data_IF_246090170923
#
_entry.id   IF_246090170923
#
_cell.length_a   1.000
_cell.length_b   1.000
_cell.length_c   1.000
_cell.angle_alpha   90.00
_cell.angle_beta   90.00
_cell.angle_gamma   90.00
#
_symmetry.space_group_name_H-M   'P 1'
#
loop_
_entity.id
_entity.type
_entity.pdbx_description
1 polymer ?
#
# COMPACT_ATOMS: atom_id res chain seq x y z
N UNK A 1 -2.55 23.79 21.50
CA UNK A 1 -2.57 23.20 19.58
C UNK A 1 -2.40 21.96 19.58
N UNK A 2 -2.99 20.62 19.64
CA UNK A 2 -2.65 19.40 19.08
C UNK A 2 -1.82 19.49 18.13
N UNK A 3 -0.42 19.00 17.94
CA UNK A 3 -0.01 18.83 16.41
C UNK A 3 -0.60 17.55 16.20
N UNK A 4 -1.24 17.93 15.02
CA UNK A 4 -2.03 16.57 14.03
C UNK A 4 -0.95 15.16 14.19
N UNK A 5 -0.84 14.12 14.00
CA UNK A 5 -0.05 12.98 14.40
C UNK A 5 0.56 13.16 12.78
N UNK A 6 1.55 12.88 12.19
CA UNK A 6 2.27 13.18 11.05
C UNK A 6 3.00 11.53 11.24
N UNK A 7 2.88 10.65 9.99
CA UNK A 7 3.75 9.37 9.80
C UNK A 7 4.66 9.48 8.64
N UNK A 8 5.48 9.21 8.26
CA UNK A 8 6.80 8.69 7.33
C UNK A 8 6.56 7.49 6.35
N UNK A 9 6.58 8.11 5.34
CA UNK A 9 6.24 7.29 3.86
C UNK A 9 7.54 7.46 3.55
N UNK A 10 8.40 6.31 3.49
CA UNK A 10 9.80 6.91 3.22
C UNK A 10 10.27 8.06 2.96
N UNK A 11 10.55 9.59 1.88
CA UNK A 11 10.87 10.44 2.43
C UNK A 11 9.77 11.18 2.23
N UNK A 12 9.00 11.02 2.20
CA UNK A 12 7.31 11.63 2.40
C UNK A 12 6.99 11.60 4.04
N UNK A 13 6.29 13.00 3.90
CA UNK A 13 5.03 12.87 5.29
C UNK A 13 3.98 12.88 4.85
N UNK A 14 2.96 12.21 5.62
CA UNK A 14 1.67 11.46 5.35
C UNK A 14 0.61 12.31 6.70
N UNK A 15 0.05 13.18 6.51
CA UNK A 15 -0.72 13.62 7.66
C UNK A 15 -2.33 12.10 8.02
N UNK A 16 -2.19 12.59 9.48
CA UNK A 16 -3.17 11.25 10.01
C UNK A 16 -4.83 11.33 9.21
N UNK A 17 -5.07 12.35 8.61
CA UNK A 17 -6.42 11.80 8.01
C UNK A 17 -6.29 11.36 6.90
N UNK A 18 -5.16 10.65 6.37
CA UNK A 18 -4.89 9.71 5.32
C UNK A 18 -4.80 8.90 5.60
N UNK A 19 -4.45 8.32 7.13
CA UNK A 19 -3.73 7.05 7.69
C UNK A 19 -5.23 6.70 8.71
N UNK A 20 -6.27 5.65 8.29
CA UNK A 20 -6.64 4.79 8.36
C UNK A 20 -6.92 3.55 9.55
N UNK A 21 -6.03 3.15 9.85
CA UNK A 21 -5.69 1.89 10.70
C UNK A 21 -3.89 2.15 11.34
N UNK A 22 -3.75 2.09 12.66
CA UNK A 22 -2.45 2.02 12.98
C UNK A 22 -2.79 0.71 13.84
N UNK A 23 -1.89 0.36 13.97
CA UNK A 23 -1.16 -1.05 14.71
C UNK A 23 0.00 -0.97 15.60
N UNK A 24 0.68 -1.56 16.31
CA UNK A 24 1.94 -1.39 17.18
C UNK A 24 3.43 -0.93 16.12
N UNK A 25 3.24 -1.86 14.94
CA UNK A 25 4.19 -1.75 14.29
C UNK A 25 4.03 -1.83 12.62
N UNK A 26 2.34 -1.28 12.37
CA UNK A 26 2.26 -0.83 11.18
C UNK A 26 1.38 0.08 11.01
N UNK A 27 1.11 0.69 9.85
CA UNK A 27 0.01 1.32 9.54
C UNK A 27 -0.81 1.43 8.44
N UNK A 28 -1.70 1.97 7.78
CA UNK A 28 -2.50 1.93 6.79
C UNK A 28 -3.19 2.99 6.17
N UNK A 29 -2.79 3.27 5.03
CA UNK A 29 -3.20 4.69 3.99
C UNK A 29 -4.11 4.58 2.71
N UNK A 30 -4.70 5.55 2.58
CA UNK A 30 -5.19 5.58 1.38
C UNK A 30 -4.44 5.95 0.26
N UNK A 31 -4.36 5.07 -1.06
CA UNK A 31 -3.50 5.72 -1.93
C UNK A 31 -3.84 6.85 -2.61
N UNK A 32 -3.14 7.97 -2.90
CA UNK A 32 -3.43 9.40 -3.76
C UNK A 32 -3.83 9.05 -5.35
N UNK A 33 -2.99 8.01 -5.63
CA UNK A 33 -2.88 7.29 -6.89
C UNK A 33 -3.84 6.22 -6.83
N UNK A 34 -5.18 6.05 -6.83
CA UNK A 34 -5.32 4.62 -6.43
C UNK A 34 -5.54 3.51 -8.34
N UNK A 35 -4.68 2.60 -8.61
CA UNK A 35 -5.01 1.45 -9.77
C UNK A 35 -6.39 1.50 -9.99
N UNK A 36 -7.08 0.78 -8.73
CA UNK A 36 -8.48 0.40 -8.55
C UNK A 36 -9.05 1.49 -7.46
N UNK A 37 -10.71 1.63 -7.36
CA UNK A 37 -10.99 1.94 -6.47
C UNK A 37 -11.14 1.37 -4.96
N UNK A 38 -10.63 1.44 -4.32
CA UNK A 38 -9.94 1.08 -2.73
C UNK A 38 -8.94 0.86 -2.89
N UNK A 39 -7.95 1.12 -3.63
CA UNK A 39 -6.67 0.75 -3.68
C UNK A 39 -5.77 1.51 -2.45
N UNK A 40 -5.19 0.64 -1.17
CA UNK A 40 -4.99 1.12 -0.27
C UNK A 40 -3.20 1.10 -0.14
N UNK A 41 -2.22 1.53 1.04
CA UNK A 41 -1.15 0.75 1.04
C UNK A 41 -1.54 0.09 2.78
N UNK A 42 -0.46 -0.95 2.91
CA UNK A 42 -0.14 -0.87 4.46
C UNK A 42 1.53 -0.97 4.64
N UNK A 43 1.92 -0.39 5.04
CA UNK A 43 3.60 0.22 5.40
C UNK A 43 4.07 -0.13 7.17
N UNK A 44 5.13 -0.83 7.31
CA UNK A 44 5.49 -0.62 8.42
C UNK A 44 6.24 0.62 9.28
N UNK A 45 5.89 1.27 10.56
CA UNK A 45 6.12 2.45 11.27
C UNK A 45 7.52 2.94 11.24
N UNK A 46 8.19 2.01 11.48
CA UNK A 46 9.88 1.62 10.95
C UNK A 46 10.49 2.10 9.42
N UNK A 47 10.43 3.40 8.64
CA UNK A 47 10.91 3.39 7.42
C UNK A 47 11.76 2.86 6.78
N UNK A 48 11.96 1.28 6.43
CA UNK A 48 12.39 0.47 6.05
C UNK A 48 12.48 0.17 4.35
N UNK A 49 13.63 0.36 3.46
CA UNK A 49 13.22 0.79 2.56
C UNK A 49 12.94 -0.95 1.99
N UNK A 50 13.74 -2.38 2.09
CA UNK A 50 13.95 -3.76 1.58
C UNK A 50 12.66 -4.64 2.47
N UNK A 51 11.93 -5.44 1.87
CA UNK A 51 11.18 -6.14 3.20
C UNK A 51 12.52 -7.74 3.64
N UNK A 52 13.75 -7.64 2.54
CA UNK A 52 14.86 -8.29 3.68
C UNK A 52 15.30 -7.67 5.11
N UNK A 53 15.03 -6.43 5.42
CA UNK A 53 15.70 -5.88 6.21
C UNK A 53 14.57 -5.73 7.76
N UNK A 54 13.38 -5.95 7.61
CA UNK A 54 12.60 -6.32 8.05
C UNK A 54 13.00 -6.91 9.53
N UNK A 55 12.14 -6.85 10.67
CA UNK A 55 12.48 -7.78 11.56
C UNK A 55 10.97 -8.66 11.88
N UNK A 56 11.27 -9.97 12.14
CA UNK A 56 10.42 -10.98 12.19
C UNK A 56 9.29 -10.58 13.23
N UNK A 57 9.17 -9.37 14.06
CA UNK A 57 8.11 -8.58 14.58
C UNK A 57 6.95 -8.21 13.41
N UNK A 58 7.87 -7.02 12.82
CA UNK A 58 7.29 -6.38 11.64
C UNK A 58 6.71 -7.25 10.50
N UNK A 59 7.30 -7.79 10.57
CA UNK A 59 6.69 -8.65 8.90
C UNK A 59 5.44 -9.23 9.74
N UNK A 60 5.27 -9.94 10.66
CA UNK A 60 3.87 -11.01 11.58
C UNK A 60 2.80 -9.76 11.83
N UNK A 61 3.29 -8.63 12.19
CA UNK A 61 2.31 -6.79 12.46
C UNK A 61 1.97 -6.46 10.87
N UNK A 62 2.37 -6.71 9.87
CA UNK A 62 2.54 -6.04 8.34
C UNK A 62 1.62 -6.90 8.02
N UNK A 63 1.87 -8.44 8.38
CA UNK A 63 0.66 -8.89 7.14
C UNK A 63 -0.28 -9.55 8.08
N UNK A 64 0.09 -9.85 9.37
CA UNK A 64 -1.79 -9.59 10.08
C UNK A 64 -3.10 -8.28 9.97
N UNK A 65 -1.88 -7.10 9.58
CA UNK A 65 -2.72 -6.13 9.34
C UNK A 65 -2.86 -6.11 7.34
N UNK A 66 -2.44 -6.58 7.04
CA UNK A 66 -2.79 -6.82 5.58
C UNK A 66 -4.13 -7.38 5.30
N UNK A 67 -4.06 -8.77 6.69
CA UNK A 67 -5.34 -9.78 6.36
C UNK A 67 -6.35 -8.79 6.72
N UNK A 68 -6.31 -8.32 7.84
CA UNK A 68 -7.58 -7.81 8.18
C UNK A 68 -7.85 -6.72 7.26
N UNK A 69 -7.05 -5.76 6.74
CA UNK A 69 -7.76 -4.76 5.81
C UNK A 69 -7.97 -5.55 4.39
N UNK A 70 -7.59 -6.72 3.78
CA UNK A 70 -7.93 -7.54 2.38
C UNK A 70 -9.87 -7.55 3.38
N UNK A 71 -9.87 -8.24 4.41
CA UNK A 71 -11.53 -8.78 4.64
C UNK A 71 -12.16 -7.79 4.74
N UNK A 72 -12.10 -6.23 5.30
CA UNK A 72 -12.43 -5.27 4.96
C UNK A 72 -12.90 -4.62 4.00
N UNK A 73 -11.85 -4.42 2.79
CA UNK A 73 -11.72 -3.88 1.32
C UNK A 73 -12.84 -4.65 0.78
N UNK A 74 -12.44 -5.71 0.42
CA UNK A 74 -13.32 -6.66 -0.53
C UNK A 74 -14.79 -6.79 0.12
N UNK A 75 -15.28 -6.65 1.44
CA UNK A 75 -15.93 -6.29 1.41
C UNK A 75 -16.80 -5.22 1.22
N UNK A 76 -16.38 -4.37 1.33
CA UNK A 76 -16.44 -2.83 1.56
C UNK A 76 -16.97 -2.22 -0.01
N UNK A 77 -16.27 -2.96 -1.00
CA UNK A 77 -16.31 -2.42 -2.18
C UNK A 77 -16.94 -3.49 -2.77
N UNK A 78 -17.68 -4.52 -2.59
CA UNK A 78 -18.28 -5.72 -2.92
C UNK A 78 -17.22 -6.43 -3.95
N UNK A 79 -15.95 -6.17 -4.09
CA UNK A 79 -15.14 -7.28 -4.95
C UNK A 79 -15.40 -8.72 -4.19
N UNK A 80 -14.65 -9.49 -5.00
CA UNK A 80 -14.65 -10.74 -5.14
C UNK A 80 -13.32 -11.70 -4.95
N UNK A 81 -12.60 -11.10 -5.58
CA UNK A 81 -11.23 -11.28 -5.24
C UNK A 81 -9.94 -9.84 -4.94
N UNK A 82 -8.99 -10.30 -4.65
CA UNK A 82 -7.94 -9.10 -4.10
C UNK A 82 -7.03 -9.30 -4.86
N UNK A 83 -6.04 -7.95 -5.14
CA UNK A 83 -4.62 -8.36 -5.43
C UNK A 83 -3.60 -7.87 -4.56
N UNK A 84 -2.80 -8.64 -3.99
CA UNK A 84 -1.68 -8.20 -2.92
C UNK A 84 -0.62 -8.15 -3.50
N UNK A 85 0.24 -7.22 -3.81
CA UNK A 85 1.66 -6.92 -3.92
C UNK A 85 2.77 -6.20 -3.12
N UNK A 86 4.16 -6.99 -3.26
CA UNK A 86 5.02 -5.96 -2.88
C UNK A 86 5.77 -5.82 -4.11
N UNK A 87 6.34 -4.36 -4.15
CA UNK A 87 7.41 -4.30 -4.78
C UNK A 87 8.73 -4.12 -4.03
N UNK A 88 9.83 -5.00 -3.90
CA UNK A 88 10.92 -4.96 -3.03
C UNK A 88 12.14 -4.74 -4.24
N UNK A 89 12.52 -3.62 -4.40
CA UNK A 89 13.36 -2.34 -4.79
C UNK A 89 13.17 -2.05 -6.31
N UNK A 90 14.24 -1.30 -6.75
CA UNK A 90 13.62 -0.29 -7.90
C UNK A 90 13.45 -0.96 -9.22
N UNK A 91 13.88 -2.67 -9.29
CA UNK A 91 13.59 -2.78 -10.71
C UNK A 91 12.14 -4.31 -10.25
N UNK A 92 11.73 -4.17 -9.17
CA UNK A 92 10.36 -4.51 -9.04
C UNK A 92 9.02 -3.24 -8.98
N UNK A 93 9.73 -1.90 -9.39
CA UNK A 93 8.72 -0.58 -9.57
C UNK A 93 8.60 -0.16 -8.16
N UNK A 94 9.65 -0.19 -7.66
CA UNK A 94 9.03 0.17 -6.17
C UNK A 94 10.29 1.66 -6.28
N UNK A 95 9.25 2.65 -6.04
CA UNK A 95 9.35 4.23 -6.31
C UNK A 95 9.64 5.06 -4.98
N UNK A 96 8.51 4.49 -3.86
CA UNK A 96 8.88 4.91 -2.57
C UNK A 96 9.59 4.02 -1.68
N UNK A 97 11.17 4.34 -1.34
CA UNK A 97 12.00 3.50 -0.17
C UNK A 97 11.61 3.56 0.97
N UNK A 98 10.53 2.82 1.29
CA UNK A 98 10.13 2.17 2.21
C UNK A 98 9.14 1.29 1.91
N UNK A 99 9.13 -0.33 2.54
CA UNK A 99 8.14 -1.36 2.54
C UNK A 99 6.68 -0.76 2.50
N UNK A 100 5.69 -1.06 1.58
CA UNK A 100 4.47 -1.09 1.30
C UNK A 100 3.97 -2.23 0.83
N UNK A 101 2.60 -2.74 1.30
CA UNK A 101 1.96 -3.68 0.47
C UNK A 101 0.71 -3.45 -0.21
N UNK A 102 0.62 -3.42 -1.58
CA UNK A 102 -0.67 -2.81 -2.00
C UNK A 102 -1.29 -3.74 -1.37
N UNK A 103 -2.81 -3.10 -1.48
CA UNK A 103 -4.46 -4.25 -1.55
C UNK A 103 -4.93 -3.41 -2.27
N UNK A 104 -5.56 -4.11 -3.36
CA UNK A 104 -6.34 -3.69 -4.60
C UNK A 104 -7.69 -4.72 -4.61
N UNK A 105 -8.74 -4.34 -4.54
CA UNK A 105 -10.30 -5.25 -4.56
C UNK A 105 -10.11 -5.24 -6.13
N UNK A 106 -10.92 -6.54 -6.11
CA UNK A 106 -10.81 -7.09 -7.66
C UNK A 106 -11.97 -7.36 -7.62
N UNK A 107 -12.86 -6.93 -9.07
CA UNK A 107 -14.23 -7.67 -9.71
C UNK A 107 -14.07 -7.86 -11.05
N UNK A 108 -14.83 -8.72 -11.27
CA UNK A 108 -15.07 -9.60 -12.66
C UNK A 108 -15.06 -7.92 -14.37
N UNK A 109 -14.24 -8.26 -14.68
CA UNK A 109 -14.27 -7.38 -15.92
C UNK A 109 -14.03 -6.04 -15.55
N UNK A 110 -12.89 -6.08 -14.05
CA UNK A 110 -12.13 -4.77 -13.96
C UNK A 110 -11.05 -4.51 -14.68
N UNK A 111 -10.15 -5.71 -16.00
CA UNK A 111 -9.62 -4.91 -16.68
C UNK A 111 -10.33 -6.43 -17.53
N UNK A 112 -9.92 -6.03 -19.02
CA UNK A 112 -10.15 -6.83 -20.50
C UNK A 112 -8.52 -7.87 -19.95
N UNK A 113 -7.81 -8.08 -19.48
CA UNK A 113 -6.51 -8.80 -19.30
C UNK A 113 -6.30 -8.90 -17.88
N UNK A 114 -6.41 -9.86 -16.64
CA UNK A 114 -6.19 -9.64 -15.75
C UNK A 114 -4.70 -8.94 -15.19
N UNK A 115 -3.28 -9.68 -16.14
CA UNK A 115 -2.59 -9.20 -16.12
C UNK A 115 -1.91 -7.67 -16.17
N UNK A 116 -2.63 -7.14 -17.05
CA UNK A 116 -2.76 -5.69 -17.02
C UNK A 116 -2.52 -4.78 -15.78
N UNK A 117 -3.04 -5.32 -14.83
CA UNK A 117 -3.02 -4.69 -13.45
C UNK A 117 -1.96 -4.15 -12.91
N UNK A 118 -0.32 -5.52 -13.36
CA UNK A 118 0.97 -5.82 -13.29
C UNK A 118 1.33 -3.94 -14.15
N UNK A 119 0.52 -3.88 -15.05
CA UNK A 119 0.94 -2.41 -16.22
C UNK A 119 1.31 -1.52 -15.04
N UNK A 120 -0.49 -1.30 -14.64
CA UNK A 120 -0.90 0.07 -13.90
C UNK A 120 -0.52 0.03 -13.03
N UNK A 121 0.03 -0.93 -12.30
CA UNK A 121 0.62 -0.63 -10.66
C UNK A 121 2.24 -0.13 -11.12
N UNK A 122 2.68 -0.71 -12.09
CA UNK A 122 3.93 0.09 -12.62
C UNK A 122 3.98 1.23 -12.94
N UNK A 123 2.75 1.25 -14.01
CA UNK A 123 2.42 3.04 -14.49
C UNK A 123 2.18 4.18 -13.73
N UNK A 124 1.06 3.65 -12.96
CA UNK A 124 1.06 4.66 -11.71
C UNK A 124 2.28 5.60 -11.18
N UNK A 125 3.14 4.57 -11.23
CA UNK A 125 4.41 5.50 -10.51
C UNK A 125 5.69 6.20 -11.15
N UNK A 126 5.56 5.96 -13.00
CA UNK A 126 5.79 6.77 -13.61
C UNK A 126 5.64 7.92 -13.41
N UNK A 127 4.49 7.82 -13.48
CA UNK A 127 3.69 9.75 -13.03
C UNK A 127 3.79 10.21 -11.82
N UNK A 128 4.23 9.63 -11.11
CA UNK A 128 5.17 10.21 -9.83
C UNK A 128 6.66 10.31 -10.18
N UNK A 129 7.44 10.18 -11.05
CA UNK A 129 8.54 10.60 -11.57
C UNK A 129 8.41 11.85 -12.43
N UNK A 130 7.45 12.44 -13.32
CA UNK A 130 7.13 13.35 -14.10
C UNK A 130 6.70 14.58 -12.91
N UNK A 131 5.99 14.41 -11.91
CA UNK A 131 5.84 15.90 -11.46
C UNK A 131 6.46 15.90 -9.89
N UNK A 132 7.65 15.88 -10.39
CA UNK A 132 8.49 16.31 -9.40
C UNK A 132 9.93 17.22 -9.37
#
# INVERSE_FOLDING_TARGET
MSTMATFRFGQHIVKSSAVFLKTELSFALVNRKPVVPGHVLVCPLRVVERFRDLRPDEVADLFMTTQRIADVIEKHFQASSLTIAIQDGPEAGQTVKHVHVHVLPRKAGDFDKNDSIYDEVSWCMESDRRQQ
#
